data_IF_447914911050
#
_entry.id   IF_447914911050
#
_cell.length_a   1.000
_cell.length_b   1.000
_cell.length_c   1.000
_cell.angle_alpha   90.00
_cell.angle_beta   90.00
_cell.angle_gamma   90.00
#
_symmetry.space_group_name_H-M   'P 1'
#
loop_
_entity.id
_entity.type
_entity.pdbx_description
1 polymer ?
#
# COMPACT_ATOMS: atom_id res chain seq x y z
N UNK A 1 -1.62 -21.29 -19.80
CA UNK A 1 -1.60 -20.47 -18.31
C UNK A 1 -0.71 -19.25 -19.04
N UNK A 2 -1.51 -18.44 -18.56
CA UNK A 2 -0.35 -17.53 -18.97
C UNK A 2 0.71 -17.27 -17.88
N UNK A 3 1.88 -17.21 -18.28
CA UNK A 3 2.96 -17.25 -17.91
C UNK A 3 3.04 -15.72 -17.28
N UNK A 4 2.32 -15.20 -15.89
CA UNK A 4 2.58 -14.05 -15.60
C UNK A 4 3.36 -13.64 -14.75
N UNK A 5 4.71 -13.16 -15.74
CA UNK A 5 6.06 -12.29 -15.04
C UNK A 5 5.47 -11.74 -13.97
N UNK A 6 6.27 -12.10 -12.77
CA UNK A 6 6.19 -10.91 -11.57
C UNK A 6 6.31 -9.90 -11.84
N UNK A 7 7.23 -8.99 -12.51
CA UNK A 7 6.62 -7.56 -13.29
C UNK A 7 5.54 -7.08 -13.78
N UNK A 8 5.26 -7.79 -14.64
CA UNK A 8 3.84 -7.96 -14.97
C UNK A 8 2.46 -7.65 -14.29
N UNK A 9 2.38 -8.87 -13.21
CA UNK A 9 2.03 -8.76 -12.02
C UNK A 9 1.85 -7.19 -11.24
N UNK A 10 3.36 -7.16 -10.57
CA UNK A 10 3.57 -5.55 -10.33
C UNK A 10 3.18 -4.50 -11.07
N UNK A 11 3.31 -4.33 -12.19
CA UNK A 11 2.88 -3.60 -12.88
C UNK A 11 1.39 -2.89 -13.03
N UNK A 12 0.70 -4.11 -13.39
CA UNK A 12 -0.62 -4.05 -12.99
C UNK A 12 -1.18 -4.10 -12.06
N UNK A 13 -0.76 -4.12 -10.77
CA UNK A 13 -1.34 -3.83 -9.04
C UNK A 13 -0.46 -2.27 -9.36
N UNK A 14 0.24 -1.79 -9.75
CA UNK A 14 0.32 -0.72 -9.49
C UNK A 14 -0.51 0.56 -10.67
N UNK A 15 -0.72 -0.38 -11.11
CA UNK A 15 -2.42 0.85 -11.94
C UNK A 15 -3.65 0.54 -10.90
N UNK A 16 -3.90 -0.77 -10.57
CA UNK A 16 -4.84 -1.07 -10.02
C UNK A 16 -4.75 0.13 -8.49
N UNK A 17 -3.70 0.14 -7.95
CA UNK A 17 -2.85 1.04 -6.93
C UNK A 17 -3.37 2.43 -6.73
N UNK A 18 -3.24 3.02 -8.36
CA UNK A 18 -3.45 4.12 -8.97
C UNK A 18 -5.07 4.41 -8.65
N UNK A 19 -5.74 4.00 -9.38
CA UNK A 19 -7.17 4.03 -9.59
C UNK A 19 -7.67 4.07 -8.31
N UNK A 20 -7.49 2.54 -7.24
CA UNK A 20 -7.71 2.70 -5.80
C UNK A 20 -7.94 4.15 -5.03
N UNK A 21 -6.80 5.00 -5.42
CA UNK A 21 -6.49 5.50 -4.57
C UNK A 21 -7.30 6.80 -4.70
N UNK A 22 -7.74 7.07 -6.52
CA UNK A 22 -8.79 7.95 -6.94
C UNK A 22 -10.04 7.54 -6.26
N UNK A 23 -10.37 6.65 -6.41
CA UNK A 23 -11.74 6.05 -6.11
C UNK A 23 -11.63 5.99 -4.51
N UNK A 24 -10.88 5.50 -3.45
CA UNK A 24 -11.16 5.85 -2.68
C UNK A 24 -10.94 7.51 -1.79
N UNK A 25 -10.64 8.45 -2.51
CA UNK A 25 -10.70 9.89 -2.41
C UNK A 25 -12.04 10.31 -2.87
N UNK A 26 -12.65 10.09 -3.77
CA UNK A 26 -13.92 10.21 -4.26
C UNK A 26 -14.64 9.79 -3.07
N UNK A 27 -14.96 8.61 -3.21
CA UNK A 27 -15.45 8.42 -1.69
C UNK A 27 -15.35 8.46 -0.52
N UNK A 28 -14.22 8.99 0.15
CA UNK A 28 -14.00 9.43 1.50
C UNK A 28 -14.22 10.95 1.75
N UNK A 29 -14.18 11.82 0.48
CA UNK A 29 -15.04 13.42 0.49
C UNK A 29 -16.31 12.99 1.21
N UNK A 30 -17.43 12.17 0.67
CA UNK A 30 -18.66 12.63 0.82
C UNK A 30 -18.89 11.38 2.69
N UNK A 31 -18.21 10.78 2.67
CA UNK A 31 -18.36 9.94 3.75
C UNK A 31 -17.28 9.39 4.72
N UNK A 32 -18.13 9.25 6.43
CA UNK A 32 -17.16 9.40 7.02
C UNK A 32 -15.97 8.58 6.72
N UNK A 33 -14.40 8.44 6.90
CA UNK A 33 -13.75 7.50 6.13
C UNK A 33 -13.75 6.17 7.09
N UNK A 34 -14.16 6.07 8.17
CA UNK A 34 -14.23 4.71 8.80
C UNK A 34 -15.19 3.50 8.01
N UNK A 35 -16.20 4.66 7.72
CA UNK A 35 -17.33 3.88 6.77
C UNK A 35 -16.99 3.67 5.94
N UNK A 36 -16.45 4.31 4.74
CA UNK A 36 -16.24 4.27 3.48
C UNK A 36 -14.99 2.85 3.57
N UNK A 37 -13.74 3.04 4.63
CA UNK A 37 -12.90 1.93 5.18
C UNK A 37 -13.41 0.04 4.93
N UNK A 38 -15.08 0.29 6.35
CA UNK A 38 -15.54 -0.96 6.22
C UNK A 38 -16.57 -1.45 4.98
N UNK A 39 -17.23 -0.38 4.23
CA UNK A 39 -17.58 -0.95 3.12
C UNK A 39 -16.68 -1.29 1.96
N UNK A 40 -15.52 -0.76 2.00
CA UNK A 40 -14.26 -1.26 1.24
C UNK A 40 -13.74 -2.94 1.39
N UNK A 41 -13.72 -2.67 2.69
CA UNK A 41 -12.86 -4.24 3.63
C UNK A 41 -14.19 -5.03 3.22
N UNK A 42 -15.54 -5.56 3.13
CA UNK A 42 -16.54 -5.88 2.76
C UNK A 42 -16.50 -6.72 1.20
N UNK A 43 -16.07 -5.45 0.52
CA UNK A 43 -16.27 -5.93 -0.63
C UNK A 43 -14.94 -6.62 -1.11
N UNK A 44 -13.98 -6.37 -0.35
CA UNK A 44 -12.43 -7.50 -0.77
C UNK A 44 -12.81 -8.54 0.00
N UNK A 45 -13.54 -8.65 1.09
CA UNK A 45 -13.81 -9.68 2.08
C UNK A 45 -14.52 -10.70 0.96
N UNK A 46 -15.80 -10.73 0.34
CA UNK A 46 -16.44 -10.79 -0.61
C UNK A 46 -15.74 -11.35 -1.93
N UNK A 47 -14.95 -10.64 -2.32
CA UNK A 47 -14.00 -11.40 -3.42
C UNK A 47 -12.97 -12.07 -3.07
N UNK A 48 -12.39 -11.88 -2.37
CA UNK A 48 -11.18 -13.02 -1.83
C UNK A 48 -12.13 -14.26 -1.67
N UNK A 49 -13.30 -14.04 -0.85
CA UNK A 49 -14.03 -15.18 -0.61
C UNK A 49 -14.73 -16.13 -1.63
N UNK A 50 -15.20 -15.47 -2.58
CA UNK A 50 -15.10 -16.28 -3.87
C UNK A 50 -14.44 -16.84 -4.77
N UNK A 51 -13.13 -15.94 -4.60
CA UNK A 51 -11.87 -17.03 -5.41
C UNK A 51 -11.36 -17.51 -4.43
N UNK A 52 -10.68 -17.68 -3.32
CA UNK A 52 -10.81 -19.01 -2.25
C UNK A 52 -11.65 -20.50 -2.47
N UNK A 53 -12.95 -19.85 -2.79
CA UNK A 53 -14.26 -20.85 -2.96
C UNK A 53 -13.99 -21.59 -4.43
N UNK A 54 -13.60 -20.55 -5.19
CA UNK A 54 -13.72 -21.06 -7.05
C UNK A 54 -12.17 -21.97 -7.13
N UNK A 55 -11.59 -21.79 -6.33
CA UNK A 55 -10.10 -22.17 -6.57
C UNK A 55 -10.46 -23.62 -5.35
N UNK A 56 -10.84 -23.91 -4.72
CA UNK A 56 -10.90 -25.03 -3.75
C UNK A 56 -10.13 -25.18 -2.32
N UNK A 57 -9.53 -23.91 -2.75
CA UNK A 57 -8.18 -23.50 -1.17
C UNK A 57 -8.91 -23.33 0.28
N UNK A 58 -9.84 -23.72 0.10
CA UNK A 58 -10.41 -23.67 1.43
C UNK A 58 -9.87 -24.81 1.96
N UNK A 59 -9.62 -26.04 1.23
CA UNK A 59 -8.82 -27.22 2.43
C UNK A 59 -7.48 -26.94 2.88
N UNK A 60 -6.99 -25.66 2.54
CA UNK A 60 -5.70 -25.26 3.25
C UNK A 60 -5.29 -24.64 4.58
N UNK A 61 -6.78 -23.96 4.80
CA UNK A 61 -7.10 -23.84 6.17
C UNK A 61 -6.72 -24.39 7.18
N UNK A 62 -7.02 -25.68 6.94
CA UNK A 62 -6.34 -26.69 8.63
C UNK A 62 -4.69 -26.89 8.32
N UNK A 63 -3.94 -26.78 7.21
CA UNK A 63 -2.75 -26.74 7.34
C UNK A 63 -1.37 -25.62 7.64
N UNK A 64 -2.53 -24.45 7.99
CA UNK A 64 -2.30 -23.43 8.49
C UNK A 64 -1.37 -23.52 9.94
N UNK A 65 -0.08 -23.20 10.76
CA UNK A 65 0.53 -22.83 11.71
C UNK A 65 -0.11 -22.07 12.56
N UNK A 66 0.09 -21.93 13.83
CA UNK A 66 0.39 -21.15 14.27
C UNK A 66 0.73 -19.79 14.23
N UNK A 67 2.27 -20.03 13.65
CA UNK A 67 3.19 -18.93 13.42
C UNK A 67 2.28 -18.27 12.33
N UNK A 68 1.70 -18.71 11.14
CA UNK A 68 0.86 -18.53 10.06
C UNK A 68 -0.29 -17.52 10.77
N UNK A 69 -1.24 -18.22 11.10
CA UNK A 69 -2.12 -17.22 12.19
C UNK A 69 -1.74 -16.33 12.06
N UNK A 70 -0.60 -16.09 13.33
CA UNK A 70 -0.51 -14.60 14.38
C UNK A 70 0.46 -13.78 13.10
N UNK A 71 1.05 -14.46 12.24
CA UNK A 71 1.70 -13.62 10.91
C UNK A 71 0.31 -12.85 10.32
N UNK A 72 -0.26 -13.56 9.71
CA UNK A 72 -1.96 -13.09 8.90
C UNK A 72 -2.44 -12.14 9.42
N UNK A 73 -2.89 -12.19 11.15
CA UNK A 73 -3.43 -11.44 11.66
C UNK A 73 -2.82 -10.08 12.55
N UNK A 74 -1.63 -10.19 12.45
CA UNK A 74 -0.85 -9.04 12.57
C UNK A 74 -0.69 -8.10 11.65
N UNK A 75 -0.47 -8.85 10.05
CA UNK A 75 -1.05 -7.69 9.23
C UNK A 75 -1.72 -7.44 8.62
N UNK A 76 -2.96 -8.13 8.88
CA UNK A 76 -4.46 -7.54 8.97
C UNK A 76 -4.67 -6.51 9.83
N UNK A 77 -4.31 -6.59 10.80
CA UNK A 77 -4.38 -5.26 11.60
C UNK A 77 -3.81 -4.15 11.56
N UNK A 78 -2.02 -4.20 10.64
CA UNK A 78 -1.35 -3.13 10.39
C UNK A 78 -2.01 -2.69 9.19
N UNK A 79 -2.42 -3.54 8.06
CA UNK A 79 -3.56 -3.26 6.95
C UNK A 79 -4.32 -2.38 7.39
N UNK A 80 -5.64 -2.71 8.50
CA UNK A 80 -6.29 -1.95 8.73
C UNK A 80 -6.04 -0.74 9.41
N UNK A 81 -5.25 -0.60 10.17
CA UNK A 81 -4.79 0.89 10.60
C UNK A 81 -4.12 1.32 9.43
N UNK A 82 -2.89 1.29 8.32
CA UNK A 82 -2.50 1.92 7.38
C UNK A 82 -3.99 2.33 6.79
N UNK A 83 -4.97 1.99 6.20
CA UNK A 83 -6.22 2.13 5.54
C UNK A 83 -6.69 3.51 6.82
N UNK A 84 -6.72 3.39 7.66
CA UNK A 84 -7.56 4.08 8.53
C UNK A 84 -6.71 5.39 8.86
N UNK A 85 -5.20 5.54 8.83
CA UNK A 85 -4.79 6.78 8.53
C UNK A 85 -4.61 7.01 7.46
N UNK A 86 -4.29 6.70 6.10
CA UNK A 86 -4.10 7.16 4.97
C UNK A 86 -5.49 7.31 4.17
N UNK A 87 -6.51 6.75 4.62
CA UNK A 87 -7.98 7.77 4.06
C UNK A 87 -8.61 9.19 5.03
N UNK A 88 -8.22 8.58 6.36
CA UNK A 88 -8.38 9.78 6.95
C UNK A 88 -7.34 11.01 6.60
N UNK A 89 -5.91 10.66 6.00
CA UNK A 89 -5.59 11.77 5.59
C UNK A 89 -5.81 12.17 4.05
N UNK A 90 -6.57 11.33 3.21
CA UNK A 90 -6.97 11.52 1.64
C UNK A 90 -7.81 12.45 2.24
N UNK A 91 -9.10 12.44 3.20
CA UNK A 91 -10.24 13.05 3.18
C UNK A 91 -9.68 14.50 3.42
N UNK A 92 -8.40 14.94 4.35
CA UNK A 92 -8.34 16.33 4.42
C UNK A 92 -7.06 16.99 3.42
N UNK A 93 -6.09 15.89 2.80
CA UNK A 93 -5.17 16.36 2.31
C UNK A 93 -5.27 16.16 0.78
N UNK A 94 -4.65 16.42 -0.35
CA UNK A 94 -4.67 16.51 -1.53
C UNK A 94 -3.74 15.31 -2.17
N UNK A 95 -4.78 14.84 -3.08
CA UNK A 95 -3.69 13.26 -3.40
C UNK A 95 -2.35 13.65 -3.92
N UNK A 96 -1.95 14.31 -4.25
CA UNK A 96 -0.78 14.50 -5.18
C UNK A 96 0.10 14.65 -4.01
N UNK A 97 -0.02 14.83 -2.79
CA UNK A 97 0.85 14.80 -1.86
C UNK A 97 0.75 13.47 -0.66
N UNK A 98 -0.79 12.75 -0.20
CA UNK A 98 -1.01 11.86 0.21
C UNK A 98 -0.27 10.42 -0.07
N UNK A 99 -0.85 10.40 -1.76
CA UNK A 99 -0.38 8.99 -2.32
C UNK A 99 1.20 8.93 -2.25
N UNK A 100 1.92 9.54 -2.73
CA UNK A 100 3.34 9.59 -2.80
C UNK A 100 3.93 9.58 -1.73
N UNK A 101 3.70 10.30 -0.18
CA UNK A 101 3.71 9.53 1.33
C UNK A 101 3.58 8.16 1.62
N UNK A 102 2.71 7.97 1.14
CA UNK A 102 2.10 6.32 0.95
C UNK A 102 3.28 5.40 0.49
N UNK A 103 3.87 5.83 -0.60
CA UNK A 103 4.63 5.26 -0.83
C UNK A 103 6.41 5.13 -0.37
N UNK A 104 6.56 5.67 0.61
CA UNK A 104 7.68 5.64 1.89
C UNK A 104 7.45 4.23 2.31
N UNK A 105 6.39 3.44 2.02
CA UNK A 105 6.02 2.45 3.03
C UNK A 105 6.90 1.17 2.46
N UNK A 106 7.44 1.73 1.05
CA UNK A 106 8.16 0.19 0.63
C UNK A 106 9.61 0.85 1.06
N UNK A 107 9.95 1.77 1.66
CA UNK A 107 11.61 2.18 1.47
C UNK A 107 11.18 1.71 3.69
N UNK A 108 10.00 1.74 4.58
CA UNK A 108 9.78 1.18 5.56
C UNK A 108 10.21 -0.45 5.21
N UNK A 109 9.09 -0.87 4.38
CA UNK A 109 9.20 -2.28 4.29
C UNK A 109 10.66 -2.82 3.68
N UNK A 110 11.25 -2.59 2.96
CA UNK A 110 12.68 -2.58 3.04
C UNK A 110 13.42 -2.94 3.92
N UNK A 111 13.65 -1.69 4.45
CA UNK A 111 14.63 -1.77 5.86
C UNK A 111 13.80 -2.56 6.71
N UNK A 112 12.84 -3.09 7.09
CA UNK A 112 12.05 -4.07 7.55
C UNK A 112 12.62 -5.53 7.39
N UNK A 113 12.37 -5.69 6.09
CA UNK A 113 12.79 -6.50 5.23
C UNK A 113 14.75 -7.25 5.40
N UNK A 114 15.37 -6.02 5.33
CA UNK A 114 16.61 -6.27 5.48
C UNK A 114 17.06 -6.20 6.97
N UNK A 115 16.48 -5.81 8.49
CA UNK A 115 16.89 -6.47 9.68
C UNK A 115 15.84 -7.22 10.39
N UNK A 116 14.75 -7.64 10.15
CA UNK A 116 14.23 -8.77 10.33
C UNK A 116 14.68 -10.24 9.74
N UNK A 117 14.10 -10.37 8.06
CA UNK A 117 14.42 -11.51 7.42
C UNK A 117 15.88 -11.48 6.93
N UNK A 118 16.74 -10.14 7.21
CA UNK A 118 18.16 -10.47 6.71
C UNK A 118 18.25 -10.56 5.16
N UNK A 119 17.84 -10.06 4.31
CA UNK A 119 17.81 -9.67 3.19
C UNK A 119 18.26 -9.28 2.60
N UNK A 120 19.21 -9.54 1.43
CA UNK A 120 20.79 -8.83 1.03
C UNK A 120 20.04 -7.72 0.14
N UNK A 121 20.24 -6.44 0.64
CA UNK A 121 19.81 -5.23 -0.54
C UNK A 121 21.52 -4.70 -1.42
N UNK A 122 20.86 -5.14 -2.29
CA UNK A 122 21.60 -4.49 -3.67
C UNK A 122 21.78 -2.87 -3.45
N UNK A 123 23.12 -2.34 -3.67
CA UNK A 123 23.49 -0.81 -4.19
C UNK A 123 22.67 -0.42 -4.72
N UNK A 124 22.33 -1.14 -5.92
CA UNK A 124 21.54 -0.39 -7.25
C UNK A 124 19.92 -0.05 -5.96
N UNK A 125 19.40 -0.94 -5.77
CA UNK A 125 18.28 -1.18 -5.03
C UNK A 125 17.98 -0.29 -3.95
N UNK A 126 19.40 0.30 -3.36
CA UNK A 126 19.62 1.58 -2.32
C UNK A 126 19.52 3.07 -2.95
N UNK A 127 20.03 2.74 -3.92
CA UNK A 127 20.03 4.05 -4.73
C UNK A 127 18.72 4.35 -5.50
N UNK A 128 17.93 3.61 -5.91
CA UNK A 128 16.22 3.71 -6.49
C UNK A 128 15.41 3.66 -5.52
N UNK A 129 15.80 3.42 -3.62
CA UNK A 129 14.89 3.68 -2.72
C UNK A 129 15.04 5.52 -2.22
N UNK A 130 16.39 5.99 -2.46
CA UNK A 130 17.17 6.94 -2.39
C UNK A 130 16.16 8.12 -3.25
N UNK A 131 15.88 7.45 -4.54
CA UNK A 131 15.63 8.72 -5.03
C UNK A 131 13.83 8.28 -4.97
N UNK A 132 13.48 7.29 -4.64
CA UNK A 132 11.70 7.41 -4.36
C UNK A 132 12.10 8.26 -3.56
N UNK A 133 12.61 8.51 -2.14
CA UNK A 133 12.52 9.50 -1.27
C UNK A 133 12.48 10.68 -1.62
N UNK A 134 13.55 11.00 -2.27
CA UNK A 134 13.99 12.50 -2.76
C UNK A 134 12.71 12.72 -3.89
N UNK A 135 12.07 11.98 -4.48
CA UNK A 135 10.75 12.54 -5.72
C UNK A 135 9.73 12.53 -4.06
N UNK A 136 9.27 11.70 -3.68
CA UNK A 136 8.27 11.87 -2.62
C UNK A 136 8.28 13.44 -1.90
N UNK A 137 9.72 13.54 -1.53
CA UNK A 137 9.98 14.98 -0.56
C UNK A 137 9.48 16.08 -1.78
N UNK A 138 9.82 16.02 -2.70
CA UNK A 138 9.38 17.04 -4.11
C UNK A 138 8.30 17.01 -4.13
N UNK A 139 7.49 16.15 -3.74
CA UNK A 139 5.94 16.71 -4.27
C UNK A 139 5.00 17.28 -3.03
N UNK A 140 5.96 17.76 -1.70
CA UNK A 140 5.21 17.81 -0.43
C UNK A 140 5.36 19.67 -1.05
N UNK A 141 4.25 20.56 -0.86
CA UNK A 141 4.21 21.64 -1.26
C UNK A 141 4.93 22.47 -0.32
N UNK A 142 5.54 22.34 0.82
CA UNK A 142 6.53 23.10 1.85
C UNK A 142 7.34 23.15 1.41
N UNK A 143 7.69 22.00 0.60
CA UNK A 143 9.56 21.83 -0.20
C UNK A 143 9.37 22.74 -1.28
N UNK A 144 8.19 22.58 -2.12
CA UNK A 144 7.79 23.20 -3.70
C UNK A 144 8.19 24.82 -2.81
N UNK A 145 7.46 25.41 -1.51
CA UNK A 145 7.49 26.54 -1.72
C UNK A 145 8.64 27.29 -1.29
N UNK A 146 9.94 26.18 -0.05
CA UNK A 146 11.02 26.36 -0.06
C UNK A 146 12.05 26.90 -1.13
N UNK A 147 11.84 25.69 -2.27
CA UNK A 147 12.39 25.69 -3.50
C UNK A 147 12.06 27.16 -4.06
N UNK A 148 10.53 27.11 -4.56
CA UNK A 148 10.32 28.13 -5.03
C UNK A 148 10.76 29.69 -4.15
N UNK A 149 11.33 29.83 -2.91
CA UNK A 149 12.06 31.33 -2.01
C UNK A 149 13.50 31.08 -3.03
N UNK A 150 13.93 29.40 -2.70
CA UNK A 150 15.59 29.51 -2.54
C UNK A 150 15.97 30.27 -4.08
N UNK A 151 15.18 30.03 -5.60
CA UNK A 151 15.41 30.21 -6.55
C UNK A 151 14.73 31.06 -7.38
N UNK A 152 13.84 32.05 -6.51
CA UNK A 152 13.20 33.16 -7.56
C UNK A 152 13.50 33.85 -6.40
#
# INVERSE_FOLDING_TARGET
MMDLNWPACAALSAVFAGLTALLAKIGVSQVPSNLATLIRTLVVVAFATVLVLARGELRGLGALTARDWTALVLSGVATGLSWLFYFAALKTGPISGVAPIDKLSFVIAMSLGFLILREPIKPLTLLGAALIVVGVLLTLPTIQESLKRAFG
#
